data_IF_706176832453
#
_entry.id   IF_706176832453
#
_cell.length_a   1.000
_cell.length_b   1.000
_cell.length_c   1.000
_cell.angle_alpha   90.00
_cell.angle_beta   90.00
_cell.angle_gamma   90.00
#
_symmetry.space_group_name_H-M   'P 1'
#
loop_
_entity.id
_entity.type
_entity.pdbx_description
1 polymer ?
#
# COMPACT_ATOMS: atom_id res chain seq x y z
N UNK A 1 -58.39 -11.66 32.15
CA UNK A 1 -58.31 -10.79 30.99
C UNK A 1 -57.34 -9.68 31.35
N UNK A 2 -57.39 -8.70 32.59
CA UNK A 2 -56.45 -7.92 32.69
C UNK A 2 -55.05 -8.58 32.46
N UNK A 3 -54.97 -9.53 33.62
CA UNK A 3 -53.75 -10.08 34.05
C UNK A 3 -52.71 -10.46 33.01
N UNK A 4 -53.52 -11.08 31.69
CA UNK A 4 -52.96 -11.94 30.52
C UNK A 4 -52.86 -10.14 29.76
N UNK A 5 -52.93 -8.88 29.84
CA UNK A 5 -52.75 -8.19 28.85
C UNK A 5 -51.72 -6.80 29.66
N UNK A 6 -51.53 -7.37 31.00
CA UNK A 6 -50.26 -6.81 31.51
C UNK A 6 -49.22 -7.02 30.91
N UNK A 7 -48.82 -9.08 31.16
CA UNK A 7 -48.03 -9.01 30.38
C UNK A 7 -47.62 -9.55 29.69
N UNK A 8 -48.48 -9.39 28.44
CA UNK A 8 -48.15 -8.54 26.95
C UNK A 8 -47.64 -7.70 26.78
N UNK A 9 -48.16 -6.44 27.57
CA UNK A 9 -47.50 -4.88 27.27
C UNK A 9 -45.99 -4.88 28.14
N UNK A 10 -45.95 -5.49 29.16
CA UNK A 10 -44.43 -5.94 29.64
C UNK A 10 -43.41 -6.54 28.76
N UNK A 11 -43.93 -7.92 28.04
CA UNK A 11 -43.18 -8.57 27.09
C UNK A 11 -42.91 -7.50 26.21
N UNK A 12 -43.99 -6.48 25.36
CA UNK A 12 -43.54 -6.20 24.57
C UNK A 12 -42.82 -4.60 25.17
N UNK A 13 -42.52 -4.11 25.64
CA UNK A 13 -41.59 -3.02 26.14
C UNK A 13 -40.24 -3.54 26.78
N UNK A 14 -40.28 -4.76 26.94
CA UNK A 14 -38.92 -5.88 27.23
C UNK A 14 -38.29 -6.03 25.85
N UNK A 15 -39.33 -6.35 25.35
CA UNK A 15 -38.45 -6.47 23.60
C UNK A 15 -38.32 -5.38 22.75
N UNK A 16 -39.05 -4.41 23.00
CA UNK A 16 -38.50 -2.73 22.44
C UNK A 16 -37.51 -2.45 22.84
N UNK A 17 -36.62 -2.40 24.22
CA UNK A 17 -35.63 -2.00 25.18
C UNK A 17 -34.62 -3.08 24.90
N UNK A 18 -35.01 -4.06 24.14
CA UNK A 18 -33.67 -5.08 23.73
C UNK A 18 -33.39 -4.67 22.59
N UNK A 19 -34.25 -4.65 21.60
CA UNK A 19 -34.28 -4.10 20.54
C UNK A 19 -33.56 -2.40 20.20
N UNK A 20 -33.83 -2.17 20.77
CA UNK A 20 -33.16 -0.62 21.38
C UNK A 20 -31.49 -0.65 22.18
N UNK A 21 -31.49 -1.82 22.69
CA UNK A 21 -29.83 -2.06 23.55
C UNK A 21 -29.40 -2.49 22.19
N UNK A 22 -29.64 -3.61 21.19
CA UNK A 22 -28.96 -4.13 20.10
C UNK A 22 -28.22 -3.42 19.28
N UNK A 23 -28.25 -2.26 19.24
CA UNK A 23 -27.92 -1.18 18.40
C UNK A 23 -26.70 -0.55 18.36
N UNK A 24 -25.72 -0.53 19.42
CA UNK A 24 -24.78 -0.21 19.47
C UNK A 24 -23.18 -1.31 19.02
N UNK A 25 -23.22 -1.69 17.65
CA UNK A 25 -21.74 -1.47 16.97
C UNK A 25 -22.25 -1.50 15.64
N UNK A 26 -22.43 -0.30 15.08
CA UNK A 26 -22.21 -0.08 14.19
C UNK A 26 -21.54 -0.40 13.02
N UNK A 27 -20.12 -0.21 13.24
CA UNK A 27 -18.93 -0.93 12.44
C UNK A 27 -18.02 -1.28 13.53
N UNK A 28 -16.70 -1.79 13.19
CA UNK A 28 -15.55 -2.68 13.89
C UNK A 28 -14.88 -1.67 14.70
N UNK A 29 -14.11 -1.72 15.66
CA UNK A 29 -12.91 -0.91 16.32
C UNK A 29 -12.24 -0.20 15.07
N UNK A 30 -12.12 0.88 15.42
CA UNK A 30 -11.51 1.65 14.46
C UNK A 30 -12.09 2.23 13.21
N UNK A 31 -13.41 1.94 12.94
CA UNK A 31 -14.25 2.38 11.98
C UNK A 31 -15.14 3.39 12.07
N UNK A 32 -15.75 4.03 11.51
CA UNK A 32 -17.02 5.11 11.37
C UNK A 32 -17.57 4.82 9.85
N UNK A 33 -19.05 4.54 10.62
CA UNK A 33 -20.04 4.57 10.11
C UNK A 33 -19.98 6.03 8.66
N UNK A 34 -20.11 5.96 7.63
CA UNK A 34 -20.71 6.78 6.66
C UNK A 34 -21.87 6.49 5.36
N UNK A 35 -22.49 7.59 5.85
CA UNK A 35 -23.62 7.13 4.31
C UNK A 35 -23.13 7.84 2.86
N UNK A 36 -21.75 8.15 2.81
CA UNK A 36 -20.52 8.66 1.75
C UNK A 36 -19.85 8.56 2.04
N UNK A 37 -19.13 6.63 2.01
CA UNK A 37 -17.90 6.56 1.96
C UNK A 37 -17.43 6.07 0.53
N UNK A 38 -15.99 6.66 0.27
CA UNK A 38 -15.53 6.23 -1.23
C UNK A 38 -15.40 4.87 -0.97
N UNK A 39 -15.96 4.25 -2.31
CA UNK A 39 -15.69 2.26 -2.49
C UNK A 39 -14.16 1.94 -2.15
N UNK A 40 -12.93 2.69 -2.52
CA UNK A 40 -11.84 2.12 -2.43
C UNK A 40 -11.26 2.57 -1.27
N UNK A 41 -10.44 2.11 0.05
CA UNK A 41 -10.08 2.30 0.70
C UNK A 41 -8.76 2.19 0.84
N UNK A 42 -7.75 3.07 1.22
CA UNK A 42 -6.47 2.70 1.28
C UNK A 42 -5.74 1.38 2.26
N UNK A 43 -5.03 1.09 2.07
CA UNK A 43 -3.98 -0.42 2.83
C UNK A 43 -3.12 0.17 3.33
N UNK A 44 -2.19 -0.58 3.74
CA UNK A 44 -0.71 -0.37 4.01
C UNK A 44 0.28 -0.45 3.10
N UNK A 45 -0.39 -1.16 1.92
CA UNK A 45 0.73 -1.57 1.42
C UNK A 45 0.31 -0.64 -0.40
N UNK A 46 -0.68 -0.16 -0.47
CA UNK A 46 -1.42 0.14 -1.78
C UNK A 46 -2.27 1.49 -1.22
N UNK A 47 -1.82 2.27 -2.40
CA UNK A 47 -2.82 3.52 -2.15
C UNK A 47 -3.25 3.72 -3.69
N UNK A 48 -4.68 3.33 -3.31
CA UNK A 48 -5.32 3.38 -4.98
C UNK A 48 -5.25 4.26 -5.98
N UNK A 49 -4.80 4.28 -6.94
CA UNK A 49 -4.05 5.55 -8.02
C UNK A 49 -5.10 5.90 -8.68
N UNK A 50 -6.25 4.92 -8.64
CA UNK A 50 -7.64 5.31 -9.50
C UNK A 50 -8.83 4.97 -8.39
N UNK A 51 -9.39 5.92 -8.08
CA UNK A 51 -10.76 5.45 -7.51
C UNK A 51 -11.76 6.42 -7.94
N UNK A 52 -13.21 5.60 -8.35
CA UNK A 52 -14.35 6.20 -8.92
C UNK A 52 -15.28 6.79 -7.20
N UNK A 53 -15.30 8.29 -7.26
CA UNK A 53 -15.88 9.10 -6.81
C UNK A 53 -17.46 8.36 -6.25
N UNK A 54 -17.53 7.62 -6.00
CA UNK A 54 -19.13 6.29 -5.90
C UNK A 54 -18.98 6.61 -4.48
N UNK A 55 -20.56 7.36 -4.25
CA UNK A 55 -20.77 6.53 -2.71
C UNK A 55 -21.76 6.06 -2.48
N UNK A 56 -20.45 4.91 -1.54
CA UNK A 56 -21.29 3.82 -0.84
C UNK A 56 -21.69 4.21 0.40
N UNK A 57 -22.83 3.70 1.30
CA UNK A 57 -22.90 3.36 2.55
C UNK A 57 -22.20 2.73 3.45
N UNK A 58 -21.53 2.50 4.23
CA UNK A 58 -20.64 1.59 5.22
C UNK A 58 -19.72 2.19 5.54
N UNK A 59 -19.33 1.06 6.53
CA UNK A 59 -17.71 1.36 7.41
C UNK A 59 -16.32 1.80 6.88
N UNK A 60 -16.30 2.78 7.50
CA UNK A 60 -14.36 3.25 6.66
C UNK A 60 -13.70 3.27 8.33
N UNK A 61 -12.54 3.89 7.86
CA UNK A 61 -11.21 3.58 8.89
C UNK A 61 -11.14 5.12 9.02
N UNK A 62 -11.55 5.68 10.47
CA UNK A 62 -10.93 6.01 10.50
C UNK A 62 -9.90 7.44 10.66
N UNK A 63 -9.69 8.59 10.72
CA UNK A 63 -8.41 9.60 10.11
C UNK A 63 -7.38 9.07 10.63
N UNK A 64 -6.70 8.71 9.87
CA UNK A 64 -5.20 8.12 10.55
C UNK A 64 -5.24 6.64 10.83
N UNK A 65 -6.09 6.06 10.01
CA UNK A 65 -6.44 4.71 10.22
C UNK A 65 -6.50 3.81 8.73
N UNK A 66 -5.83 2.74 7.93
CA UNK A 66 -6.14 2.21 7.02
C UNK A 66 -6.24 0.42 7.09
N UNK A 67 -6.55 -0.05 6.26
CA UNK A 67 -6.97 -1.40 6.18
C UNK A 67 -5.43 -2.00 6.08
N UNK A 68 -4.86 -2.96 7.22
CA UNK A 68 -4.21 -3.66 6.92
C UNK A 68 -3.90 -4.41 5.70
N UNK A 69 -4.56 -4.99 5.15
CA UNK A 69 -4.36 -6.32 3.80
C UNK A 69 -5.45 -5.36 3.03
N UNK A 70 -6.57 -5.87 2.80
CA UNK A 70 -7.68 -5.94 2.22
C UNK A 70 -8.63 -5.06 2.54
N UNK A 71 -10.01 -4.99 1.74
CA UNK A 71 -11.45 -4.29 2.37
C UNK A 71 -12.12 -4.67 3.68
N UNK A 72 -11.85 -5.99 3.70
CA UNK A 72 -12.52 -7.09 4.83
C UNK A 72 -11.71 -6.50 6.25
N UNK A 73 -10.19 -6.38 5.80
CA UNK A 73 -9.28 -6.55 7.09
C UNK A 73 -9.34 -5.17 7.67
N UNK A 74 -9.11 -5.58 9.30
CA UNK A 74 -9.12 -4.33 10.33
C UNK A 74 -8.30 -3.09 9.82
N UNK A 75 -9.27 -1.98 10.49
CA UNK A 75 -7.99 -0.65 10.58
C UNK A 75 -7.24 -0.14 11.89
N UNK A 76 -5.81 -0.60 11.41
CA UNK A 76 -4.83 -0.01 12.06
C UNK A 76 -4.18 1.20 12.04
N UNK A 77 -3.59 1.99 12.92
CA UNK A 77 -3.12 3.26 12.99
C UNK A 77 -1.59 2.96 11.50
N UNK A 78 -1.76 4.02 10.76
CA UNK A 78 -0.96 4.11 9.66
C UNK A 78 0.60 3.76 10.18
N UNK A 79 1.01 4.65 11.55
CA UNK A 79 2.21 3.65 11.63
C UNK A 79 2.53 2.45 11.86
N UNK A 80 1.57 1.51 12.10
CA UNK A 80 2.02 0.29 12.49
C UNK A 80 1.57 -0.71 11.23
N UNK A 81 1.34 0.07 10.29
CA UNK A 81 1.68 -0.87 8.93
C UNK A 81 2.82 -1.60 8.95
N UNK A 82 3.03 -3.23 8.57
CA UNK A 82 4.02 -3.52 8.46
C UNK A 82 4.44 -3.32 7.27
N UNK A 83 6.08 -2.52 7.44
CA UNK A 83 6.37 -2.14 5.60
C UNK A 83 7.63 -3.73 5.64
N UNK A 84 7.70 -3.96 4.34
CA UNK A 84 8.94 -5.16 3.64
C UNK A 84 10.50 -4.71 4.84
N UNK A 85 11.25 -5.73 4.68
CA UNK A 85 12.59 -5.87 4.87
C UNK A 85 13.30 -4.72 4.51
N UNK A 86 13.91 -3.82 5.19
CA UNK A 86 14.91 -2.86 5.31
C UNK A 86 13.41 -1.46 5.00
N UNK A 87 12.49 -1.72 5.16
CA UNK A 87 11.58 -0.47 5.03
C UNK A 87 11.05 0.17 5.93
N UNK A 88 11.04 1.29 6.45
CA UNK A 88 10.01 1.77 7.28
C UNK A 88 8.57 2.64 7.07
N UNK A 89 8.08 2.89 7.78
CA UNK A 89 6.54 3.37 7.24
C UNK A 89 6.67 4.98 7.39
N UNK A 90 6.67 6.07 6.33
CA UNK A 90 6.63 7.58 6.61
C UNK A 90 5.66 8.06 6.06
N UNK A 91 5.04 8.94 6.89
CA UNK A 91 3.77 9.31 6.41
C UNK A 91 3.90 10.58 5.31
N UNK A 92 5.74 10.98 5.23
CA UNK A 92 5.77 12.08 3.76
C UNK A 92 6.49 11.44 3.15
N UNK A 93 6.84 10.83 2.66
CA UNK A 93 7.82 10.07 1.93
C UNK A 93 7.57 11.04 0.67
N UNK A 94 8.83 10.91 -0.88
CA UNK A 94 8.95 11.02 -1.27
C UNK A 94 7.64 10.85 -2.48
N UNK A 95 7.75 11.49 -3.37
CA UNK A 95 6.50 11.46 -4.58
C UNK A 95 7.81 10.44 -5.58
N UNK A 96 8.83 10.63 -5.26
CA UNK A 96 9.96 10.01 -6.65
C UNK A 96 11.05 9.88 -5.48
N UNK A 97 10.73 8.16 -5.36
CA UNK A 97 11.74 7.43 -4.68
C UNK A 97 12.99 7.24 -5.87
N UNK A 98 13.74 7.39 -4.82
CA UNK A 98 15.32 6.91 -5.51
C UNK A 98 15.30 5.02 -6.00
N UNK A 99 16.02 4.96 -6.87
CA UNK A 99 16.31 3.53 -7.04
C UNK A 99 18.05 3.34 -8.09
N UNK A 100 17.92 2.16 -7.71
CA UNK A 100 19.34 1.60 -8.45
C UNK A 100 19.24 2.20 -9.80
N UNK A 101 18.11 2.16 -10.55
CA UNK A 101 18.29 2.11 -11.94
C UNK A 101 17.42 3.62 -12.34
N UNK A 102 17.35 4.51 -11.37
CA UNK A 102 16.84 6.08 -11.64
C UNK A 102 16.50 6.99 -10.66
N UNK A 103 17.63 7.72 -10.16
CA UNK A 103 17.65 9.20 -9.33
C UNK A 103 16.99 10.18 -9.80
N UNK A 104 16.00 10.21 -9.58
CA UNK A 104 14.96 11.33 -9.38
C UNK A 104 15.63 12.80 -9.45
N UNK A 105 16.28 13.60 -10.65
CA UNK A 105 17.34 14.78 -10.40
C UNK A 105 16.03 16.31 -9.88
N UNK A 106 14.77 15.67 -10.51
CA UNK A 106 13.51 16.88 -10.25
C UNK A 106 12.45 16.24 -9.65
N UNK A 107 11.56 16.77 -7.99
CA UNK A 107 10.66 16.08 -7.61
C UNK A 107 9.58 17.31 -6.92
N UNK A 108 8.99 16.86 -6.59
CA UNK A 108 8.29 17.59 -6.46
C UNK A 108 7.92 17.84 -4.94
N UNK A 109 8.20 18.68 -4.02
CA UNK A 109 7.83 18.25 -2.41
C UNK A 109 6.55 17.94 -2.20
N UNK A 110 6.07 16.93 -2.89
CA UNK A 110 4.81 16.70 -2.38
C UNK A 110 4.99 15.18 -1.26
N UNK A 111 4.18 15.08 -0.16
CA UNK A 111 4.65 14.35 0.81
C UNK A 111 3.73 13.07 0.50
N UNK A 112 4.36 11.94 -0.10
CA UNK A 112 3.49 10.91 -0.60
C UNK A 112 3.39 9.73 0.77
N UNK A 113 2.38 9.48 1.81
CA UNK A 113 2.82 8.26 2.56
C UNK A 113 2.81 7.34 2.04
N UNK A 114 3.72 6.50 2.64
CA UNK A 114 4.08 4.74 2.40
C UNK A 114 5.08 4.40 2.85
N UNK A 115 5.44 2.98 2.52
CA UNK A 115 6.82 2.69 2.73
C UNK A 115 7.97 3.00 2.34
N UNK A 116 8.91 3.76 2.81
CA UNK A 116 10.53 4.06 2.01
C UNK A 116 11.20 3.16 2.89
N UNK A 117 12.40 3.29 1.55
CA UNK A 117 13.91 2.00 2.11
C UNK A 117 14.24 3.29 3.41
N UNK A 118 14.71 1.83 4.43
CA UNK A 118 15.87 2.64 5.52
C UNK A 118 16.81 3.40 4.84
N UNK A 119 17.99 4.48 6.21
CA UNK A 119 18.95 4.77 5.46
C UNK A 119 19.72 3.82 5.11
N UNK A 120 20.96 4.27 3.98
CA UNK A 120 22.05 3.54 3.17
C UNK A 120 21.17 2.21 2.23
N UNK A 121 19.61 2.01 2.31
CA UNK A 121 19.03 0.94 1.33
C UNK A 121 18.60 2.21 0.16
N UNK A 122 18.48 1.24 -0.57
CA UNK A 122 17.59 2.06 -1.97
C UNK A 122 16.52 0.69 -2.58
N UNK A 123 15.35 1.36 -3.50
CA UNK A 123 15.30 0.47 -3.98
C UNK A 123 15.49 -0.05 -5.44
N UNK A 124 15.83 -1.51 -5.62
CA UNK A 124 16.53 -2.12 -6.54
C UNK A 124 15.50 -1.72 -7.87
N UNK A 125 14.28 -1.45 -8.25
CA UNK A 125 13.94 -1.02 -9.26
C UNK A 125 12.57 -0.28 -8.71
N UNK A 126 11.47 0.29 -10.18
CA UNK A 126 10.47 1.40 -10.67
C UNK A 126 9.34 0.25 -9.82
N UNK A 127 9.47 -1.23 -9.49
CA UNK A 127 8.16 -1.94 -9.44
C UNK A 127 7.80 -1.99 -8.07
N UNK A 128 6.60 -1.51 -7.29
CA UNK A 128 5.86 -1.12 -6.27
C UNK A 128 6.30 -2.53 -4.97
N UNK A 129 6.37 -3.51 -5.52
CA UNK A 129 6.75 -4.89 -4.90
C UNK A 129 8.29 -4.98 -4.94
N UNK A 130 8.95 -4.28 -4.99
CA UNK A 130 10.79 -4.17 -5.32
C UNK A 130 11.21 -4.03 -4.38
N UNK A 131 12.58 -4.75 -3.78
CA UNK A 131 12.90 -4.31 -2.49
C UNK A 131 14.29 -3.63 -1.67
N UNK A 132 13.82 -3.25 -1.26
CA UNK A 132 15.09 -2.14 -0.84
C UNK A 132 16.44 -3.18 -0.60
N UNK A 133 17.29 -3.33 -0.77
CA UNK A 133 18.78 -3.24 -0.74
C UNK A 133 19.77 -2.73 -0.70
N UNK A 134 20.69 -2.90 0.06
CA UNK A 134 21.83 -2.28 0.48
C UNK A 134 22.49 -1.08 -0.69
N UNK A 135 22.75 0.23 -0.64
CA UNK A 135 22.99 1.14 -1.83
C UNK A 135 24.23 0.79 -2.59
N UNK A 136 25.24 -0.11 -2.07
CA UNK A 136 26.53 -0.76 -2.12
C UNK A 136 26.11 -2.21 -3.17
N UNK A 137 25.21 -2.41 -3.07
CA UNK A 137 24.74 -3.80 -4.11
C UNK A 137 24.15 -3.69 -5.21
N UNK A 138 23.59 -2.53 -5.55
CA UNK A 138 23.23 -1.58 -6.75
C UNK A 138 23.47 -2.82 -7.74
N UNK A 139 24.88 -2.10 -8.04
CA UNK A 139 25.55 -2.98 -9.35
C UNK A 139 25.55 -4.02 -9.30
N UNK A 140 25.62 -5.08 -8.99
CA UNK A 140 25.73 -6.78 -8.69
C UNK A 140 24.17 -7.14 -8.96
N UNK A 141 23.04 -6.66 -8.31
CA UNK A 141 21.71 -6.61 -8.71
C UNK A 141 20.68 -6.59 -9.61
N UNK A 142 21.49 -5.75 -10.22
CA UNK A 142 21.04 -4.78 -11.87
C UNK A 142 21.23 -6.51 -13.03
N UNK A 143 22.35 -6.65 -12.66
CA UNK A 143 22.62 -7.87 -14.07
C UNK A 143 22.19 -8.90 -13.74
N UNK A 144 21.52 -10.09 -14.38
CA UNK A 144 21.15 -11.46 -14.26
C UNK A 144 22.71 -12.33 -14.47
N UNK A 145 23.38 -11.88 -15.66
CA UNK A 145 24.87 -12.16 -16.28
C UNK A 145 26.16 -11.98 -14.33
N UNK A 146 26.00 -13.28 -13.27
CA UNK A 146 27.13 -12.73 -12.71
C UNK A 146 28.59 -12.29 -12.50
N UNK A 147 28.61 -12.03 -14.17
CA UNK A 147 30.19 -11.99 -14.36
C UNK A 147 30.01 -10.50 -14.83
N UNK A 148 28.61 -10.25 -15.45
CA UNK A 148 28.73 -8.61 -15.40
C UNK A 148 28.39 -7.40 -14.89
N UNK A 149 29.12 -6.46 -14.88
CA UNK A 149 29.28 -5.04 -14.31
C UNK A 149 28.49 -4.39 -14.58
N UNK A 150 27.08 -3.40 -13.60
CA UNK A 150 26.83 -2.58 -14.24
C UNK A 150 27.08 -1.13 -14.65
N UNK A 151 26.86 -0.52 -15.63
CA UNK A 151 27.47 0.86 -16.01
C UNK A 151 26.57 1.82 -16.07
N UNK A 152 26.58 2.69 -15.71
CA UNK A 152 25.78 3.68 -15.67
C UNK A 152 25.75 4.43 -17.68
N UNK A 153 26.62 4.29 -18.16
CA UNK A 153 26.58 4.24 -19.29
C UNK A 153 27.20 3.40 -20.67
N UNK A 154 27.01 2.89 -21.81
CA UNK A 154 27.72 2.14 -22.34
C UNK A 154 27.90 2.70 -23.82
N UNK A 155 28.12 2.28 -24.64
CA UNK A 155 28.49 2.36 -25.87
C UNK A 155 26.86 1.63 -26.44
N UNK A 156 26.05 2.60 -27.80
CA UNK A 156 25.26 2.45 -28.36
C UNK A 156 24.98 0.73 -28.48
N UNK A 157 25.90 0.14 -29.33
CA UNK A 157 26.05 -1.14 -29.66
C UNK A 157 27.10 -1.80 -28.93
N UNK A 158 26.09 -2.21 -27.60
CA UNK A 158 27.18 -3.45 -26.77
C UNK A 158 27.83 -4.45 -27.81
N UNK A 159 28.89 -4.86 -27.19
CA UNK A 159 29.63 -6.10 -28.06
C UNK A 159 29.02 -7.01 -27.38
N UNK A 160 28.91 -8.08 -28.52
CA UNK A 160 28.16 -9.44 -27.42
C UNK A 160 28.82 -10.24 -28.91
N UNK A 161 28.65 -11.79 -28.52
CA UNK A 161 29.75 -12.85 -28.61
C UNK A 161 28.66 -13.48 -29.37
N UNK A 162 27.16 -13.11 -29.74
CA UNK A 162 25.82 -14.03 -30.49
C UNK A 162 24.90 -13.43 -31.06
N UNK A 163 24.59 -13.80 -32.27
CA UNK A 163 23.99 -13.28 -33.34
C UNK A 163 22.71 -12.74 -33.11
N UNK A 164 21.94 -12.47 -34.01
CA UNK A 164 20.42 -11.76 -34.16
C UNK A 164 19.00 -12.44 -33.77
N UNK A 165 18.85 -13.11 -32.93
CA UNK A 165 17.58 -13.50 -32.48
C UNK A 165 16.38 -13.59 -31.20
N UNK A 166 16.96 -12.58 -30.60
CA UNK A 166 16.23 -12.45 -29.27
C UNK A 166 15.66 -10.47 -29.46
N UNK A 167 14.46 -10.32 -29.41
CA UNK A 167 14.22 -8.75 -29.51
C UNK A 167 13.60 -7.98 -28.30
N UNK A 168 14.58 -8.88 -26.60
CA UNK A 168 14.60 -7.89 -25.78
C UNK A 168 15.62 -7.26 -25.43
N UNK A 169 16.00 -6.64 -26.23
CA UNK A 169 17.87 -5.59 -25.32
C UNK A 169 17.24 -4.34 -25.65
N UNK A 170 16.92 -3.92 -25.27
CA UNK A 170 16.51 -2.53 -25.08
C UNK A 170 17.70 -1.67 -23.81
N UNK A 171 18.77 -1.07 -24.10
CA UNK A 171 20.09 -0.79 -23.56
C UNK A 171 20.35 -1.69 -22.12
N UNK A 172 21.92 -2.61 -22.60
CA UNK A 172 22.73 -3.03 -21.91
C UNK A 172 23.31 -1.91 -21.28
N UNK A 173 23.18 -2.30 -19.73
CA UNK A 173 24.01 -1.65 -18.60
C UNK A 173 24.91 -2.46 -18.53
N UNK A 174 24.78 -3.60 -18.20
CA UNK A 174 25.73 -4.69 -17.78
C UNK A 174 26.47 -5.10 -18.94
N UNK A 175 27.83 -5.32 -18.49
CA UNK A 175 29.07 -5.66 -19.45
C UNK A 175 30.41 -6.40 -18.48
N UNK A 176 30.52 -7.35 -19.35
CA UNK A 176 31.30 -8.63 -18.65
C UNK A 176 32.61 -8.23 -18.84
#
# INVERSE_FOLDING_TARGET
MIITIQISSVLTFALLFIVINATESQCPDNEEYKECAIACQENCTHVPTFCTLQCVPGCVCKKGFVRETDDKSKCVPRSQCACPVNEFFNECGSACPDTCTARSQSCTKQCVPGCVCKDGFIRLNNQTSSPCIPESECNNSLCYDPNAEYKECGPSCPQTCDDERNPIRKFRLCSA
#
